data_IF_714045182758
#
_entry.id   IF_714045182758
#
_cell.length_a   1.000
_cell.length_b   1.000
_cell.length_c   1.000
_cell.angle_alpha   90.00
_cell.angle_beta   90.00
_cell.angle_gamma   90.00
#
_symmetry.space_group_name_H-M   'P 1'
#
loop_
_entity.id
_entity.type
_entity.pdbx_description
1 polymer ?
#
# COMPACT_ATOMS: atom_id res chain seq x y z
N UNK A 1 -18.36 -24.88 2.10
CA UNK A 1 -18.22 -23.24 2.69
C UNK A 1 -17.72 -22.43 1.50
N UNK A 2 -18.55 -21.25 1.38
CA UNK A 2 -18.12 -20.33 -0.13
C UNK A 2 -17.79 -19.04 1.11
N UNK A 3 -16.50 -18.49 0.78
CA UNK A 3 -16.55 -16.66 1.35
C UNK A 3 -16.48 -16.09 0.33
N UNK A 4 -17.10 -15.07 1.06
CA UNK A 4 -16.56 -13.38 0.41
C UNK A 4 -16.20 -12.64 0.95
N UNK A 5 -15.94 -11.25 0.62
CA UNK A 5 -15.42 -10.02 1.18
C UNK A 5 -16.58 -8.81 0.53
N UNK A 6 -16.85 -8.15 1.84
CA UNK A 6 -17.62 -6.88 1.46
C UNK A 6 -16.93 -5.49 2.34
N UNK A 7 -17.49 -4.69 1.78
CA UNK A 7 -16.88 -3.09 1.93
C UNK A 7 -17.96 -2.62 2.28
N UNK A 8 -17.86 -1.09 3.64
CA UNK A 8 -18.91 -0.89 4.08
C UNK A 8 -19.13 -0.78 5.56
N UNK A 9 -20.81 0.19 5.71
CA UNK A 9 -20.55 0.17 7.66
C UNK A 9 -21.11 -1.02 8.06
N UNK A 10 -22.08 -1.72 7.40
CA UNK A 10 -23.08 -3.25 7.74
C UNK A 10 -23.39 -3.74 5.99
N UNK A 11 -23.56 -5.25 6.25
CA UNK A 11 -23.66 -5.47 4.81
C UNK A 11 -24.85 -5.34 4.04
N UNK A 12 -25.63 -4.60 4.47
CA UNK A 12 -26.82 -4.05 3.74
C UNK A 12 -26.94 -2.76 3.17
N UNK A 13 -25.59 -2.20 3.58
CA UNK A 13 -24.97 -1.00 2.94
C UNK A 13 -23.35 -1.31 2.65
N UNK A 14 -23.40 -2.33 1.93
CA UNK A 14 -21.90 -2.47 1.19
C UNK A 14 -21.82 -2.06 -0.31
N UNK A 15 -20.82 -1.44 -0.54
CA UNK A 15 -20.78 -0.70 -1.70
C UNK A 15 -19.59 -1.62 -2.13
N UNK A 16 -18.88 -2.63 -2.15
CA UNK A 16 -18.01 -3.59 -2.55
C UNK A 16 -18.37 -4.81 -2.17
N UNK A 17 -18.00 -5.75 -3.54
CA UNK A 17 -18.54 -7.45 -3.12
C UNK A 17 -17.18 -7.96 -3.70
N UNK A 18 -16.64 -9.11 -2.96
CA UNK A 18 -15.98 -10.08 -3.72
C UNK A 18 -16.06 -11.45 -3.56
N UNK A 19 -15.94 -12.01 -4.60
CA UNK A 19 -16.53 -13.29 -4.05
C UNK A 19 -15.63 -14.31 -4.08
N UNK A 20 -15.42 -15.38 -3.43
CA UNK A 20 -14.39 -16.37 -3.44
C UNK A 20 -14.18 -16.94 -5.40
N UNK A 21 -12.87 -16.86 -5.86
CA UNK A 21 -12.63 -17.73 -7.18
C UNK A 21 -12.40 -19.54 -7.16
N UNK A 22 -13.49 -20.05 -7.55
CA UNK A 22 -13.30 -21.57 -7.30
C UNK A 22 -14.26 -21.86 -6.36
N UNK A 23 -13.85 -23.34 -6.20
CA UNK A 23 -14.43 -23.55 -4.53
C UNK A 23 -12.89 -23.68 -3.67
N UNK A 24 -13.70 -23.27 -2.22
CA UNK A 24 -12.93 -23.41 -1.36
C UNK A 24 -12.39 -25.14 -0.81
N UNK A 25 -11.28 -25.07 -0.52
CA UNK A 25 -11.04 -26.47 -0.08
C UNK A 25 -11.18 -26.99 1.52
N UNK A 26 -11.89 -27.43 1.96
CA UNK A 26 -11.97 -27.68 3.30
C UNK A 26 -11.94 -29.13 3.71
N UNK A 27 -10.90 -29.38 4.81
CA UNK A 27 -10.64 -30.33 5.82
C UNK A 27 -11.17 -30.74 6.89
N UNK A 28 -11.24 -32.03 7.15
CA UNK A 28 -12.12 -32.09 8.70
C UNK A 28 -11.03 -31.99 9.42
N UNK A 29 -11.35 -31.40 10.38
CA UNK A 29 -10.57 -31.27 11.72
C UNK A 29 -10.44 -32.05 13.00
N UNK A 30 -12.06 -32.28 13.13
CA UNK A 30 -12.50 -32.87 14.08
C UNK A 30 -14.26 -33.52 13.71
N UNK A 31 -14.42 -33.86 14.35
CA UNK A 31 -15.94 -34.39 14.31
C UNK A 31 -17.13 -33.54 14.02
N UNK A 32 -16.79 -32.10 14.80
CA UNK A 32 -17.54 -31.35 14.53
C UNK A 32 -17.11 -29.38 13.74
N UNK A 33 -15.42 -29.82 13.19
CA UNK A 33 -15.12 -29.05 12.70
C UNK A 33 -14.05 -29.24 11.38
N UNK A 34 -14.09 -28.21 10.63
CA UNK A 34 -13.74 -28.16 9.84
C UNK A 34 -12.53 -26.82 9.28
N UNK A 35 -11.28 -27.18 8.84
CA UNK A 35 -10.23 -25.86 8.50
C UNK A 35 -10.77 -25.57 6.98
N UNK A 36 -11.01 -24.74 6.72
CA UNK A 36 -11.52 -23.80 5.28
C UNK A 36 -10.38 -22.82 4.71
N UNK A 37 -9.54 -23.47 3.48
CA UNK A 37 -9.46 -22.36 2.54
C UNK A 37 -9.63 -22.17 1.23
N UNK A 38 -10.25 -20.49 0.97
CA UNK A 38 -10.29 -19.79 -0.33
C UNK A 38 -10.08 -18.60 -0.36
N UNK A 39 -9.81 -18.47 -1.68
CA UNK A 39 -9.19 -17.56 -2.94
C UNK A 39 -10.19 -16.42 -3.13
N UNK A 40 -10.48 -15.21 -2.56
CA UNK A 40 -10.68 -14.34 -3.49
C UNK A 40 -9.69 -12.99 -3.91
N UNK A 41 -9.85 -13.03 -5.45
CA UNK A 41 -9.32 -12.00 -6.05
C UNK A 41 -9.52 -10.41 -6.23
N UNK A 42 -8.92 -9.46 -5.53
CA UNK A 42 -8.89 -8.17 -5.51
C UNK A 42 -8.40 -7.60 -7.06
N UNK A 43 -9.30 -7.23 -8.13
CA UNK A 43 -8.91 -6.85 -9.46
C UNK A 43 -9.10 -5.42 -9.75
N UNK A 44 -8.35 -4.53 -10.22
CA UNK A 44 -9.21 -3.24 -10.59
C UNK A 44 -9.61 -3.38 -12.23
N UNK A 45 -9.42 -4.11 -12.26
CA UNK A 45 -10.18 -4.45 -14.41
C UNK A 45 -11.08 -4.75 -13.96
N UNK A 46 -11.68 -6.14 -13.07
CA UNK A 46 -13.21 -5.97 -12.61
C UNK A 46 -13.96 -6.03 -11.67
N UNK A 47 -13.16 -5.84 -10.55
CA UNK A 47 -14.21 -6.01 -9.29
C UNK A 47 -13.86 -4.95 -8.10
N UNK A 48 -12.69 -4.04 -8.46
CA UNK A 48 -12.48 -2.96 -7.60
C UNK A 48 -12.38 -1.75 -8.54
N UNK A 49 -13.79 -1.26 -8.29
CA UNK A 49 -14.28 -0.13 -9.60
C UNK A 49 -14.20 1.38 -8.67
N UNK A 50 -13.92 1.43 -7.47
CA UNK A 50 -13.98 2.71 -6.93
C UNK A 50 -12.43 2.75 -5.99
N UNK A 51 -11.89 3.88 -6.30
CA UNK A 51 -10.84 4.20 -5.02
C UNK A 51 -11.12 4.15 -3.70
N UNK A 52 -12.36 4.23 -3.37
CA UNK A 52 -13.20 4.19 -2.34
C UNK A 52 -12.94 3.37 -1.42
N UNK A 53 -12.74 1.88 -2.29
CA UNK A 53 -12.73 0.81 -1.72
C UNK A 53 -11.65 -0.06 -0.72
N UNK A 54 -10.65 1.31 -1.12
CA UNK A 54 -9.53 0.98 -0.24
C UNK A 54 -9.66 0.88 1.23
N UNK A 55 -9.50 -0.15 1.93
CA UNK A 55 -9.77 0.49 3.42
C UNK A 55 -10.02 -1.64 3.93
N UNK A 56 -11.04 -1.40 4.90
CA UNK A 56 -11.47 -2.43 5.90
C UNK A 56 -12.27 -3.11 5.05
N UNK A 57 -12.25 -4.41 4.99
CA UNK A 57 -13.00 -5.36 4.49
C UNK A 57 -13.74 -6.51 5.40
N UNK A 58 -14.56 -6.79 5.65
CA UNK A 58 -15.14 -7.63 6.22
C UNK A 58 -15.64 -9.12 5.23
N UNK A 59 -14.82 -10.46 6.04
CA UNK A 59 -15.16 -11.42 5.68
C UNK A 59 -16.80 -12.13 6.36
N UNK A 60 -17.48 -12.33 4.99
CA UNK A 60 -18.78 -13.13 5.04
C UNK A 60 -18.55 -14.63 4.87
N UNK A 61 -19.31 -15.65 5.03
CA UNK A 61 -19.40 -17.04 5.29
C UNK A 61 -20.12 -17.65 4.84
N UNK A 62 -20.57 -18.57 4.22
CA UNK A 62 -21.80 -19.70 3.26
C UNK A 62 -21.43 -21.30 3.68
N UNK A 63 -22.11 -21.71 4.75
CA UNK A 63 -22.04 -22.74 4.90
C UNK A 63 -23.04 -23.49 4.09
N UNK A 64 -22.98 -25.05 4.09
CA UNK A 64 -24.32 -25.71 3.79
C UNK A 64 -23.87 -26.86 4.20
N UNK A 65 -24.65 -27.67 5.42
CA UNK A 65 -24.45 -28.77 5.96
C UNK A 65 -24.92 -30.00 4.45
N UNK A 66 -24.62 -31.36 5.23
CA UNK A 66 -24.77 -32.68 4.25
C UNK A 66 -26.33 -33.20 4.34
N UNK A 67 -27.38 -32.30 4.96
CA UNK A 67 -28.70 -32.23 4.94
C UNK A 67 -29.47 -31.38 3.78
N UNK A 68 -28.54 -30.01 3.64
CA UNK A 68 -28.86 -28.94 2.58
C UNK A 68 -29.08 -27.46 3.44
N UNK A 69 -29.17 -28.07 4.58
CA UNK A 69 -29.60 -26.68 5.61
C UNK A 69 -28.25 -25.37 5.67
N UNK A 70 -28.85 -24.24 4.97
CA UNK A 70 -27.87 -23.11 4.98
C UNK A 70 -27.99 -22.36 6.10
N UNK A 71 -26.20 -21.96 6.51
CA UNK A 71 -25.93 -21.11 7.26
C UNK A 71 -25.33 -20.05 7.32
N UNK A 72 -25.65 -18.63 7.27
CA UNK A 72 -24.89 -17.03 6.61
C UNK A 72 -24.25 -16.79 7.52
N UNK A 73 -22.88 -16.41 7.75
CA UNK A 73 -22.79 -15.32 8.60
C UNK A 73 -22.09 -14.21 7.82
N UNK A 74 -22.72 -12.75 8.47
CA UNK A 74 -21.87 -12.25 7.09
C UNK A 74 -20.95 -11.19 7.93
N UNK A 75 -20.80 -11.58 9.18
CA UNK A 75 -19.19 -11.51 9.63
C UNK A 75 -18.39 -12.39 10.10
N UNK A 76 -17.22 -13.13 9.94
CA UNK A 76 -16.54 -14.09 10.23
C UNK A 76 -15.13 -13.60 10.69
N UNK A 77 -15.27 -11.98 10.52
CA UNK A 77 -13.75 -11.46 10.57
C UNK A 77 -13.91 -10.04 10.32
N UNK A 78 -14.24 -8.85 10.45
CA UNK A 78 -13.97 -7.77 10.01
C UNK A 78 -12.60 -6.81 10.69
N UNK A 79 -11.92 -6.52 9.58
CA UNK A 79 -10.28 -6.00 9.80
C UNK A 79 -9.41 -6.63 9.88
N UNK A 80 -9.75 -8.08 9.32
CA UNK A 80 -8.62 -8.98 9.20
C UNK A 80 -8.47 -9.11 7.65
N UNK A 81 -9.11 -8.20 6.80
CA UNK A 81 -9.11 -8.06 5.60
C UNK A 81 -8.45 -6.82 4.96
N UNK A 82 -7.90 -6.38 4.59
CA UNK A 82 -7.61 -5.06 4.06
C UNK A 82 -6.81 -5.08 2.76
N UNK A 83 -7.49 -3.69 1.64
CA UNK A 83 -7.18 -3.95 0.38
C UNK A 83 -6.76 -2.65 0.14
N UNK A 84 -5.75 -2.41 -0.21
CA UNK A 84 -4.43 -0.77 0.00
C UNK A 84 -4.35 -0.61 -1.34
N UNK A 85 -4.54 0.59 -1.66
CA UNK A 85 -4.23 1.04 -2.95
C UNK A 85 -2.37 0.55 -3.49
N UNK A 86 -1.74 0.87 -4.52
CA UNK A 86 -0.42 0.43 -4.36
C UNK A 86 0.13 1.35 -4.93
N UNK A 87 1.69 2.23 -3.98
CA UNK A 87 2.21 3.22 -3.83
C UNK A 87 3.20 2.98 -5.14
N UNK A 88 3.94 3.91 -5.74
CA UNK A 88 4.71 3.89 -6.41
C UNK A 88 5.88 5.07 -6.13
N UNK A 89 6.98 4.90 -5.80
CA UNK A 89 7.94 6.00 -5.32
C UNK A 89 9.02 5.75 -6.28
N UNK A 90 9.88 6.94 -6.96
CA UNK A 90 10.38 6.91 -7.64
C UNK A 90 12.12 6.82 -7.46
N UNK A 91 13.44 6.43 -8.10
CA UNK A 91 14.65 7.10 -7.07
C UNK A 91 14.75 8.46 -6.63
N UNK A 92 15.36 8.65 -5.82
CA UNK A 92 15.87 9.88 -5.62
C UNK A 92 16.73 10.74 -6.63
N UNK A 93 16.71 11.79 -6.60
CA UNK A 93 17.40 12.65 -8.19
C UNK A 93 17.92 13.68 -7.27
N UNK A 94 19.38 13.43 -7.06
CA UNK A 94 19.96 14.82 -5.50
C UNK A 94 21.12 15.96 -7.03
N UNK A 95 20.42 17.09 -7.06
CA UNK A 95 21.01 18.12 -7.79
C UNK A 95 21.63 19.35 -6.61
N UNK A 96 22.76 19.51 -7.68
CA UNK A 96 23.71 19.45 -8.06
C UNK A 96 24.62 18.81 -7.42
N UNK A 97 25.42 17.70 -8.62
CA UNK A 97 25.73 16.34 -8.05
C UNK A 97 27.20 16.53 -9.35
N UNK A 98 28.53 16.50 -8.45
CA UNK A 98 28.89 17.01 -7.69
C UNK A 98 28.47 17.94 -6.71
N UNK A 99 28.73 18.13 -5.78
CA UNK A 99 28.53 19.58 -4.80
C UNK A 99 29.76 19.88 -3.88
N UNK A 100 30.37 21.07 -3.83
CA UNK A 100 31.42 21.89 -3.05
C UNK A 100 30.29 21.17 -1.23
N UNK A 101 31.03 20.68 -0.65
CA UNK A 101 30.83 20.97 0.86
C UNK A 101 30.04 22.16 1.82
N UNK A 102 29.49 22.09 2.23
CA UNK A 102 28.63 22.78 3.15
C UNK A 102 27.48 23.54 1.68
N UNK A 103 27.31 23.31 0.92
CA UNK A 103 26.83 23.59 -0.17
C UNK A 103 25.33 23.22 -0.24
N UNK A 104 23.97 23.45 -0.87
CA UNK A 104 22.77 22.77 -0.69
C UNK A 104 22.94 21.85 -1.89
N UNK A 105 22.11 21.23 -1.99
CA UNK A 105 21.82 20.00 -2.21
C UNK A 105 20.11 19.82 -2.26
N UNK A 106 19.53 19.85 -3.40
CA UNK A 106 18.11 19.58 -3.75
C UNK A 106 17.64 17.83 -4.44
N UNK A 107 17.70 17.11 -3.06
CA UNK A 107 16.33 16.03 -3.68
C UNK A 107 15.40 15.79 -3.78
N UNK A 108 14.78 15.29 -4.85
CA UNK A 108 13.58 15.13 -5.22
C UNK A 108 13.33 13.42 -5.73
N UNK A 109 12.33 13.34 -5.76
CA UNK A 109 11.32 11.68 -6.05
C UNK A 109 10.09 12.13 -6.39
N UNK A 110 9.14 11.44 -7.16
CA UNK A 110 8.07 11.88 -7.77
C UNK A 110 7.29 10.04 -7.28
N UNK A 111 6.02 10.49 -6.86
CA UNK A 111 5.19 9.39 -6.16
C UNK A 111 3.76 9.33 -6.71
N UNK A 112 3.52 8.35 -7.31
CA UNK A 112 2.03 8.21 -7.26
C UNK A 112 1.67 6.64 -6.61
N UNK A 113 0.41 7.01 -7.33
CA UNK A 113 -0.70 5.91 -6.52
C UNK A 113 -1.53 4.83 -7.92
N UNK A 114 -1.94 3.74 -7.29
CA UNK A 114 -3.05 3.26 -8.72
C UNK A 114 -4.20 3.90 -8.16
N UNK A 115 -4.54 4.17 -9.29
CA UNK A 115 -5.92 4.70 -9.28
C UNK A 115 -7.09 3.59 -9.73
N UNK A 116 -7.68 3.29 -9.33
CA UNK A 116 -8.79 1.83 -9.76
C UNK A 116 -9.69 2.47 -10.74
N UNK A 117 -9.96 3.33 -10.32
CA UNK A 117 -11.03 4.31 -11.55
C UNK A 117 -10.75 4.46 -12.42
N UNK A 118 -9.79 5.34 -12.82
CA UNK A 118 -8.77 5.56 -13.91
C UNK A 118 -8.22 4.79 -14.34
N UNK A 119 -7.94 3.28 -13.83
CA UNK A 119 -7.03 2.25 -14.80
C UNK A 119 -5.75 2.75 -14.84
N UNK A 120 -5.02 2.76 -13.80
CA UNK A 120 -3.92 3.97 -14.13
C UNK A 120 -3.17 4.31 -12.78
N UNK A 121 -1.64 5.03 -12.65
CA UNK A 121 -0.76 5.42 -11.99
C UNK A 121 -1.65 6.90 -12.32
N UNK A 122 -1.70 7.67 -10.72
CA UNK A 122 -1.63 9.09 -10.81
C UNK A 122 -1.36 9.64 -9.60
N UNK A 123 -0.74 10.78 -9.41
CA UNK A 123 0.37 11.47 -8.57
C UNK A 123 -0.48 11.26 -6.94
N UNK A 124 0.31 10.86 -6.03
CA UNK A 124 0.01 10.93 -4.68
C UNK A 124 0.67 12.12 -4.26
N UNK A 125 -1.05 12.92 -3.87
CA UNK A 125 -1.09 14.39 -3.56
C UNK A 125 -0.86 14.84 -2.26
N UNK A 126 -0.20 15.57 -1.44
CA UNK A 126 0.12 16.11 -0.03
C UNK A 126 -0.14 15.07 0.88
N UNK A 127 0.75 14.26 0.62
CA UNK A 127 1.12 13.04 1.16
C UNK A 127 2.36 13.43 2.14
N UNK A 128 2.49 12.98 3.30
CA UNK A 128 3.94 13.13 4.31
C UNK A 128 5.58 12.09 3.51
N UNK A 129 6.22 12.60 3.14
CA UNK A 129 7.22 11.73 2.53
C UNK A 129 8.48 12.01 3.66
N UNK A 130 9.25 10.95 4.03
CA UNK A 130 10.70 11.46 5.00
C UNK A 130 11.76 11.48 3.59
N UNK A 131 12.53 12.59 3.91
CA UNK A 131 13.65 12.59 3.59
C UNK A 131 14.51 12.33 4.21
N UNK A 132 15.37 10.78 3.95
CA UNK A 132 16.78 10.12 4.63
C UNK A 132 17.92 10.30 3.90
N UNK A 133 18.74 10.03 4.63
CA UNK A 133 20.36 10.09 4.16
C UNK A 133 20.82 8.82 4.79
N UNK A 134 22.25 8.06 4.66
CA UNK A 134 23.18 7.51 5.21
C UNK A 134 24.36 8.10 4.39
N UNK A 135 25.52 8.28 5.22
CA UNK A 135 26.72 8.51 5.06
C UNK A 135 27.65 7.52 4.82
N UNK A 136 28.15 7.44 3.10
CA UNK A 136 28.68 6.54 2.62
C UNK A 136 27.70 5.80 1.77
N UNK A 137 28.13 4.48 1.55
CA UNK A 137 27.03 3.15 1.07
C UNK A 137 26.56 2.34 1.78
N UNK A 138 26.72 2.64 3.35
CA UNK A 138 26.55 1.04 3.99
C UNK A 138 25.90 1.87 5.07
N UNK A 139 25.22 1.31 6.16
CA UNK A 139 24.99 1.57 7.58
C UNK A 139 23.46 2.06 7.36
N UNK A 140 22.94 2.35 8.21
CA UNK A 140 20.81 3.04 8.28
C UNK A 140 20.37 4.04 7.66
N UNK A 141 20.03 4.51 7.25
CA UNK A 141 19.21 5.56 6.98
C UNK A 141 18.49 6.25 8.02
N UNK A 142 19.00 7.84 8.13
CA UNK A 142 18.30 8.57 8.85
C UNK A 142 16.90 9.72 8.19
N UNK A 143 16.06 9.84 9.37
CA UNK A 143 15.54 11.07 8.58
C UNK A 143 15.77 12.45 8.54
N UNK A 144 16.05 12.91 7.54
CA UNK A 144 16.56 14.39 7.81
C UNK A 144 15.31 15.25 7.98
N UNK A 145 14.36 15.36 7.05
CA UNK A 145 13.43 16.18 6.87
C UNK A 145 12.04 15.27 6.62
N UNK A 146 10.73 16.21 6.78
CA UNK A 146 9.71 15.69 6.32
C UNK A 146 9.08 16.51 5.41
N UNK A 147 8.37 16.54 4.46
CA UNK A 147 7.68 16.89 3.36
C UNK A 147 6.52 16.44 2.97
N UNK A 148 5.68 17.28 2.02
CA UNK A 148 4.60 16.97 1.21
C UNK A 148 4.88 16.80 -0.31
N UNK A 149 4.52 15.75 -0.57
CA UNK A 149 4.51 15.93 -1.97
C UNK A 149 3.32 17.01 -2.90
N UNK A 150 3.41 17.50 -3.57
CA UNK A 150 2.78 18.54 -4.71
C UNK A 150 2.03 18.60 -5.48
N UNK A 151 1.24 18.85 -5.93
CA UNK A 151 0.30 18.81 -6.81
C UNK A 151 0.39 17.68 -8.03
N UNK A 152 1.63 17.45 -8.78
CA UNK A 152 2.31 16.36 -9.71
C UNK A 152 2.57 15.15 -8.82
N UNK A 153 2.59 15.27 -7.75
CA UNK A 153 3.34 13.77 -6.70
C UNK A 153 4.92 14.24 -6.36
N UNK A 154 5.29 15.67 -6.57
CA UNK A 154 6.25 15.66 -6.65
C UNK A 154 6.95 15.75 -5.01
N UNK A 155 7.95 15.10 -4.29
CA UNK A 155 8.50 15.52 -2.85
C UNK A 155 9.81 16.10 -3.45
N UNK A 156 10.15 17.00 -2.55
CA UNK A 156 11.23 18.01 -2.88
C UNK A 156 11.52 18.49 -1.59
N UNK A 157 13.10 18.17 -1.29
CA UNK A 157 13.79 18.67 0.09
C UNK A 157 15.04 19.45 -0.44
N UNK A 158 15.79 20.40 0.34
CA UNK A 158 17.16 20.85 0.38
C UNK A 158 17.50 20.77 1.84
N UNK A 159 19.12 20.20 1.78
CA UNK A 159 19.86 20.19 2.80
C UNK A 159 21.36 20.76 2.79
N UNK A 160 22.19 20.89 3.56
CA UNK A 160 23.36 21.10 2.95
C UNK A 160 24.04 19.74 2.97
N UNK A 161 24.72 19.28 1.95
CA UNK A 161 25.66 18.32 1.77
C UNK A 161 27.30 18.71 2.51
N UNK A 162 27.48 17.79 3.60
CA UNK A 162 28.90 18.22 4.61
C UNK A 162 29.84 17.08 4.31
N UNK A 163 29.50 15.57 3.93
CA UNK A 163 30.20 14.60 3.50
C UNK A 163 29.17 13.68 2.37
N UNK A 164 30.18 12.46 2.10
CA UNK A 164 29.47 11.58 1.28
C UNK A 164 28.41 10.74 1.37
N UNK A 165 27.52 10.41 0.88
CA UNK A 165 26.50 9.29 1.35
C UNK A 165 24.74 9.50 0.36
N UNK A 166 23.95 8.96 0.61
CA UNK A 166 23.03 8.69 -0.22
C UNK A 166 22.13 9.40 0.60
N UNK A 167 21.29 9.71 -0.17
CA UNK A 167 19.65 9.98 -0.41
C UNK A 167 18.96 9.40 -0.72
N UNK A 168 17.55 8.97 0.46
CA UNK A 168 16.35 8.68 -0.43
C UNK A 168 15.60 9.14 0.21
N UNK A 169 13.95 8.71 -0.62
CA UNK A 169 12.40 9.07 0.04
C UNK A 169 12.42 7.57 0.89
N UNK A 170 11.41 7.79 1.81
CA UNK A 170 10.66 6.56 2.37
C UNK A 170 9.08 7.14 2.31
N UNK A 171 8.22 6.65 1.96
CA UNK A 171 6.62 6.77 2.57
C UNK A 171 6.22 5.70 3.63
N UNK A 172 5.80 6.09 4.33
CA UNK A 172 4.92 4.95 5.35
C UNK A 172 4.01 4.17 4.98
N UNK A 173 3.32 4.75 4.25
CA UNK A 173 2.03 3.83 3.34
C UNK A 173 0.83 4.57 4.88
N UNK A 174 -0.73 4.12 4.04
CA UNK A 174 -1.49 5.09 5.39
C UNK A 174 -2.54 3.32 5.73
N UNK A 175 -3.38 3.61 6.09
CA UNK A 175 -4.44 2.52 6.35
C UNK A 175 -5.39 1.96 4.51
N UNK A 176 -4.86 2.91 3.99
CA UNK A 176 -5.64 3.10 2.06
C UNK A 176 -4.32 3.05 1.70
N UNK A 177 -3.05 3.46 1.47
CA UNK A 177 -1.94 3.09 0.72
C UNK A 177 -1.14 2.01 1.02
N UNK A 178 -0.26 1.49 -0.04
CA UNK A 178 0.42 0.25 0.47
C UNK A 178 2.15 1.28 1.05
N UNK A 179 2.96 1.16 2.12
CA UNK A 179 3.85 1.71 2.51
C UNK A 179 5.29 2.00 0.86
N UNK A 180 6.17 2.76 0.80
CA UNK A 180 6.77 2.21 0.11
C UNK A 180 8.42 2.89 0.21
N UNK A 181 9.41 2.57 0.03
CA UNK A 181 10.79 2.86 0.17
C UNK A 181 11.48 3.26 -1.51
N UNK A 182 12.01 5.11 -2.02
CA UNK A 182 12.47 4.94 -3.32
C UNK A 182 13.62 4.73 -3.32
N UNK A 183 14.60 4.05 -4.19
CA UNK A 183 16.40 3.83 -4.49
C UNK A 183 16.99 5.06 -4.10
N UNK A 184 17.59 4.62 -3.62
CA UNK A 184 18.80 6.10 -3.11
C UNK A 184 19.63 6.52 -4.17
N UNK A 185 19.87 7.81 -3.95
CA UNK A 185 21.18 8.41 -4.72
C UNK A 185 22.23 8.95 -4.41
N UNK A 186 23.52 8.71 -4.36
CA UNK A 186 24.58 9.06 -3.95
C UNK A 186 25.20 10.65 -4.35
N UNK A 187 26.25 10.73 -3.23
CA UNK A 187 26.10 12.52 -3.47
C UNK A 187 27.67 12.50 -3.16
N UNK A 188 28.39 12.56 -4.50
CA UNK A 188 29.65 13.21 -4.00
C UNK A 188 30.07 14.81 -3.39
N UNK A 189 30.50 14.92 -2.70
CA UNK A 189 31.01 16.09 -1.81
C UNK A 189 32.33 16.25 -2.13
N UNK A 190 32.43 17.67 -2.46
CA UNK A 190 34.19 17.85 -2.78
C UNK A 190 34.57 19.09 -2.03
#
# INVERSE_FOLDING_TARGET
MTYGLWHGDTRAQADGYLAQVGSGRCVKASATTSKCEAVVVADPNSNLRSNALAGVWTVGAVAVDGAGNVTRLDDVGTGIARIKRETQLSRADATPEPVKKGRTVTVRARMAVASWEQHKDVPLIGHQVLLQFRKGRSGAFVTLQKVKTDRNGWAKASVKATVDGEYRFNFAGTSLTRARTGAADFVDVK
#
